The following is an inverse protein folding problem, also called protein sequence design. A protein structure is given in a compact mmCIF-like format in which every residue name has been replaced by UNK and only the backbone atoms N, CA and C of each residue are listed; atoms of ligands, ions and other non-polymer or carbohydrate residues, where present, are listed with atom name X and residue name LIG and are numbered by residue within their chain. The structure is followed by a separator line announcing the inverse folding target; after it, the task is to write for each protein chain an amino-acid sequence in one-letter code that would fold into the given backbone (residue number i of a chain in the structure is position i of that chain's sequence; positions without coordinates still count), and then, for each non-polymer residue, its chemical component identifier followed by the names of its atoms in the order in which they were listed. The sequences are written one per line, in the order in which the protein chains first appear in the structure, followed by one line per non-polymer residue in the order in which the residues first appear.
data_IF_033148332749
#
_entry.id   IF_033148332749
#
_cell.length_a   1.000
_cell.length_b   1.000
_cell.length_c   1.000
_cell.angle_alpha   90.00
_cell.angle_beta   90.00
_cell.angle_gamma   90.00
#
_symmetry.space_group_name_H-M   'P 1'
#
loop_
_entity.id
_entity.type
_entity.pdbx_description
1 polymer ?
#
# COMPACT_ATOMS: atom_id res chain seq x y z
N UNK A 1 12.48 -13.04 17.83
CA UNK A 1 12.99 -11.77 17.02
C UNK A 1 12.70 -11.57 15.59
N UNK A 2 12.04 -11.14 14.96
CA UNK A 2 11.87 -10.91 13.51
C UNK A 2 13.52 -10.98 12.79
N UNK A 3 13.42 -11.70 11.71
CA UNK A 3 14.80 -12.31 10.84
C UNK A 3 14.93 -10.79 10.45
N UNK A 4 16.11 -10.33 10.03
CA UNK A 4 16.73 -9.34 10.16
C UNK A 4 16.22 -8.74 8.55
N UNK A 5 15.98 -9.36 8.06
CA UNK A 5 14.95 -9.09 6.28
C UNK A 5 14.45 -8.26 6.59
N UNK A 6 13.47 -8.22 7.46
CA UNK A 6 12.45 -7.27 7.55
C UNK A 6 12.38 -5.78 8.33
N UNK A 7 13.50 -5.38 8.61
CA UNK A 7 14.33 -4.31 8.76
C UNK A 7 15.62 -4.74 8.75
N UNK A 8 16.55 -4.24 7.43
CA UNK A 8 17.68 -4.03 7.48
C UNK A 8 18.56 -3.16 8.81
N UNK A 9 19.43 -4.35 9.33
CA UNK A 9 20.49 -3.25 10.07
C UNK A 9 21.67 -2.65 9.57
N UNK A 10 21.91 -2.38 8.29
CA UNK A 10 22.56 -1.13 7.78
C UNK A 10 21.81 0.37 7.08
N UNK A 11 22.48 0.92 7.49
CA UNK A 11 21.88 2.41 7.86
C UNK A 11 21.03 3.00 6.60
N UNK A 12 21.44 2.36 5.17
CA UNK A 12 20.77 2.96 3.99
C UNK A 12 19.38 2.06 3.87
N UNK A 13 19.95 0.54 3.83
CA UNK A 13 18.65 -0.19 4.24
C UNK A 13 17.81 0.21 5.31
N UNK A 14 17.83 0.41 6.45
CA UNK A 14 16.73 0.62 7.50
C UNK A 14 16.42 2.35 7.07
N UNK A 15 17.04 3.17 6.40
CA UNK A 15 16.44 4.29 5.90
C UNK A 15 15.72 4.35 4.87
N UNK A 16 15.90 3.22 3.52
CA UNK A 16 14.94 3.19 2.85
C UNK A 16 13.02 2.61 3.10
N UNK A 17 13.53 1.47 4.26
CA UNK A 17 12.16 0.85 4.83
C UNK A 17 11.37 2.45 5.79
N UNK A 18 12.68 3.26 6.85
CA UNK A 18 11.75 4.04 7.15
C UNK A 18 10.83 5.05 6.51
N UNK A 19 11.72 5.84 4.98
CA UNK A 19 10.84 6.54 4.35
C UNK A 19 9.73 6.02 4.16
N UNK A 20 9.83 4.72 3.32
CA UNK A 20 8.07 4.05 3.31
C UNK A 20 7.13 3.89 4.90
N UNK A 21 7.68 3.89 5.79
CA UNK A 21 7.11 3.69 7.05
C UNK A 21 6.47 5.19 7.29
N UNK A 22 6.86 6.21 6.32
CA UNK A 22 6.51 7.92 6.66
C UNK A 22 5.61 7.64 5.66
N UNK A 23 5.91 7.05 4.73
CA UNK A 23 4.61 7.33 3.81
C UNK A 23 3.56 6.71 3.86
N UNK A 24 3.47 5.51 4.64
CA UNK A 24 2.52 4.78 5.55
C UNK A 24 1.80 5.82 6.24
N UNK A 25 2.40 6.16 6.98
CA UNK A 25 1.51 7.07 8.55
C UNK A 25 1.10 8.47 7.71
N UNK A 26 1.24 8.49 6.19
CA UNK A 26 0.95 10.24 5.82
C UNK A 26 -0.01 10.07 4.70
N UNK A 27 0.63 9.66 3.51
CA UNK A 27 0.01 9.47 2.10
C UNK A 27 -0.96 8.29 2.19
N UNK A 28 -0.19 7.28 2.63
CA UNK A 28 -1.23 6.10 2.66
C UNK A 28 -2.65 6.11 4.10
N UNK A 29 -2.59 6.62 5.03
CA UNK A 29 -3.50 7.02 5.67
C UNK A 29 -4.25 8.02 5.58
N UNK A 30 -3.97 9.15 4.78
CA UNK A 30 -4.74 9.91 4.61
C UNK A 30 -5.57 10.34 3.10
N UNK A 31 -4.79 9.15 2.34
CA UNK A 31 -5.13 8.74 0.49
C UNK A 31 -6.29 7.44 0.72
N UNK A 32 -5.91 6.09 0.45
CA UNK A 32 -6.35 5.26 0.17
C UNK A 32 -7.53 4.52 1.77
N UNK A 33 -6.72 4.98 2.27
CA UNK A 33 -7.29 4.71 3.88
C UNK A 33 -8.92 5.30 4.39
N UNK A 34 -8.09 6.39 4.07
CA UNK A 34 -9.52 7.45 4.24
C UNK A 34 -10.64 7.51 3.31
N UNK A 35 -10.00 7.44 1.89
CA UNK A 35 -11.38 6.90 1.30
C UNK A 35 -12.17 5.70 1.23
N UNK A 36 -11.32 4.58 1.46
CA UNK A 36 -12.11 3.54 2.08
C UNK A 36 -12.94 3.72 3.40
N UNK A 37 -12.31 4.48 4.66
CA UNK A 37 -13.37 4.91 5.26
C UNK A 37 -14.39 5.66 5.23
N UNK A 38 -14.61 6.50 4.36
CA UNK A 38 -15.71 7.76 3.99
C UNK A 38 -16.64 6.07 3.16
N UNK A 39 -16.04 5.22 2.08
CA UNK A 39 -17.06 4.32 1.55
C UNK A 39 -17.66 3.14 2.46
N UNK A 40 -16.79 2.93 3.16
CA UNK A 40 -17.33 1.51 4.76
C UNK A 40 -18.23 2.06 5.52
N UNK A 41 -17.93 3.53 5.92
CA UNK A 41 -18.72 3.57 7.03
C UNK A 41 -19.86 5.13 6.84
N UNK A 42 -19.66 4.93 5.10
CA UNK A 42 -20.78 6.00 5.01
C UNK A 42 -20.97 7.41 5.30
N UNK A 43 -19.81 8.28 5.50
CA UNK A 43 -19.47 9.11 6.25
C UNK A 43 -19.66 10.69 5.21
N UNK A 44 -20.36 11.09 5.47
CA UNK A 44 -20.81 12.56 4.64
C UNK A 44 -19.47 13.30 4.86
N UNK A 45 -18.87 12.66 4.20
CA UNK A 45 -17.65 13.39 3.75
C UNK A 45 -17.29 13.06 2.36
N UNK A 46 -16.09 14.03 1.79
CA UNK A 46 -16.37 13.98 0.45
C UNK A 46 -14.81 13.45 -0.12
N UNK A 47 -14.42 11.91 -1.00
CA UNK A 47 -13.31 11.03 -0.88
C UNK A 47 -12.54 12.30 -2.34
N UNK A 48 -13.43 12.72 -2.87
CA UNK A 48 -12.00 13.42 -3.73
C UNK A 48 -10.74 13.50 -3.55
N UNK A 49 -10.37 14.59 -2.71
CA UNK A 49 -9.07 15.27 -2.00
C UNK A 49 -8.48 13.51 -1.33
N UNK A 50 -8.77 12.53 -0.47
CA UNK A 50 -8.51 11.01 -0.31
C UNK A 50 -8.00 10.41 -1.88
N UNK A 51 -9.32 10.58 -2.73
CA UNK A 51 -9.07 9.83 -4.02
C UNK A 51 -7.69 10.58 -4.69
N UNK A 52 -7.42 12.01 -4.82
CA UNK A 52 -6.55 12.70 -5.32
C UNK A 52 -4.92 12.59 -4.88
N UNK A 53 -4.89 12.47 -3.76
CA UNK A 53 -3.79 11.88 -2.75
C UNK A 53 -3.37 10.45 -3.56
N UNK A 54 -3.99 9.30 -3.25
CA UNK A 54 -4.43 8.17 -3.42
C UNK A 54 -3.41 7.89 -4.72
N UNK A 55 -4.32 8.73 -5.81
CA UNK A 55 -3.70 8.40 -7.03
C UNK A 55 -2.46 9.26 -7.14
N UNK A 56 -1.86 10.00 -6.43
CA UNK A 56 -0.44 10.51 -6.68
C UNK A 56 0.59 9.45 -5.91
N UNK A 57 0.13 9.07 -4.52
CA UNK A 57 0.38 7.61 -4.09
C UNK A 57 1.06 6.60 -5.12
N UNK A 58 -0.33 6.41 -5.58
CA UNK A 58 0.46 5.35 -6.56
C UNK A 58 0.91 5.54 -7.57
N UNK A 59 1.15 6.65 -8.19
CA UNK A 59 1.70 6.80 -9.12
C UNK A 59 3.15 6.67 -9.08
N UNK A 60 3.55 6.99 -7.29
CA UNK A 60 5.12 7.16 -6.63
C UNK A 60 5.52 5.88 -6.47
N UNK A 61 4.49 4.72 -6.07
CA UNK A 61 5.18 3.13 -5.84
C UNK A 61 4.77 2.67 -7.31
N UNK A 62 3.89 2.87 -8.29
CA UNK A 62 4.16 2.54 -9.36
C UNK A 62 5.54 2.46 -10.05
N UNK A 63 6.36 3.73 -9.78
CA UNK A 63 7.72 4.24 -10.54
C UNK A 63 8.94 3.07 -9.45
N UNK A 64 8.45 2.88 -8.37
CA UNK A 64 9.64 2.63 -7.44
C UNK A 64 9.80 1.22 -7.53
N UNK A 65 8.19 0.54 -7.85
CA UNK A 65 7.85 -1.03 -8.12
C UNK A 65 8.79 -1.61 -9.96
N UNK A 66 8.01 -0.46 -10.23
CA UNK A 66 8.75 -0.81 -12.23
C UNK A 66 10.38 -0.64 -12.14
N UNK A 67 10.90 -0.26 -10.69
CA UNK A 67 12.22 -0.72 -10.75
C UNK A 67 13.06 -1.84 -10.04
N UNK A 68 11.90 -2.06 -8.71
CA UNK A 68 12.55 -3.32 -8.17
C UNK A 68 11.48 -3.61 -7.38
N UNK A 69 11.37 -5.31 -7.06
CA UNK A 69 10.49 -6.00 -6.73
C UNK A 69 9.46 -5.77 -5.64
N UNK A 70 10.43 -5.34 -4.53
CA UNK A 70 9.66 -4.50 -3.19
C UNK A 70 10.13 -3.05 -3.33
N UNK A 71 9.55 -2.51 -2.31
CA UNK A 71 9.72 -0.80 -1.89
C UNK A 71 10.92 -0.69 -1.41
N UNK A 72 11.62 -1.12 -0.44
CA UNK A 72 12.66 -1.22 -0.59
C UNK A 72 14.06 -1.78 -0.83
N UNK A 73 13.71 -2.41 -1.90
CA UNK A 73 14.60 -3.01 -2.68
C UNK A 73 14.99 -4.89 -2.92
N UNK A 74 15.34 -5.59 -3.09
CA UNK A 74 15.08 -6.65 -3.34
C UNK A 74 14.74 -8.18 -2.60
N UNK A 75 13.95 -7.45 -1.89
CA UNK A 75 13.24 -8.57 -0.68
C UNK A 75 11.83 -8.01 0.22
N UNK A 76 11.23 -8.38 0.71
CA UNK A 76 10.33 -7.57 1.30
C UNK A 76 10.89 -7.51 2.51
N UNK A 77 10.45 -6.40 3.13
CA UNK A 77 10.56 -5.81 4.32
C UNK A 77 9.22 -4.97 5.05
N UNK A 78 9.36 -4.19 6.23
CA UNK A 78 8.37 -3.89 6.55
C UNK A 78 7.73 -2.78 6.16
N UNK A 79 8.45 -2.09 5.22
CA UNK A 79 7.94 -1.27 4.12
C UNK A 79 6.84 -1.79 3.57
N UNK A 80 7.00 -3.17 3.09
CA UNK A 80 5.71 -3.91 2.13
C UNK A 80 4.92 -4.09 2.90
N UNK A 81 4.84 -4.48 4.03
CA UNK A 81 3.79 -4.91 4.96
C UNK A 81 3.14 -3.83 5.34
N UNK A 82 3.62 -2.91 5.56
CA UNK A 82 2.72 -1.41 5.99
C UNK A 82 2.25 -0.68 4.76
N UNK A 83 2.64 -0.88 3.77
CA UNK A 83 1.86 -0.12 2.93
C UNK A 83 1.23 -1.18 1.94
N UNK A 84 0.93 -2.55 2.04
CA UNK A 84 -0.23 -3.54 1.38
C UNK A 84 -1.75 -3.18 1.97
N UNK A 85 -1.79 -3.38 3.14
CA UNK A 85 -3.37 -3.25 3.73
C UNK A 85 -4.05 -2.35 2.72
N UNK A 86 -3.71 -1.05 2.75
CA UNK A 86 -4.82 -0.25 2.17
C UNK A 86 -4.40 0.36 0.72
N UNK A 87 -3.49 -0.40 0.02
CA UNK A 87 -3.02 -0.37 -1.57
C UNK A 87 -3.98 -1.75 -1.54
N UNK A 88 -3.73 -2.55 -1.14
CA UNK A 88 -5.15 -3.82 -1.73
C UNK A 88 -6.41 -3.33 -1.64
N UNK A 89 -6.84 -3.32 -0.40
CA UNK A 89 -8.51 -2.98 -0.12
C UNK A 89 -8.58 -1.41 -1.09
N UNK A 90 -7.77 -0.58 -1.97
CA UNK A 90 -7.82 0.97 -2.59
C UNK A 90 -9.29 0.77 -2.99
N UNK A 91 -9.58 -0.64 -3.81
CA UNK A 91 -10.73 -0.73 -5.03
C UNK A 91 -12.25 -0.13 -3.64
N UNK A 92 -12.30 -0.15 -2.55
CA UNK A 92 -13.29 -0.38 -1.45
C UNK A 92 -13.37 1.43 -1.10
N UNK A 93 -12.30 2.00 -1.49
CA UNK A 93 -12.59 3.55 -1.62
C UNK A 93 -12.52 4.37 -2.30
N UNK A 94 -12.90 3.51 -3.35
CA UNK A 94 -13.40 3.93 -4.78
C UNK A 94 -12.28 4.41 -6.04
N UNK A 95 -10.97 3.73 -5.80
CA UNK A 95 -9.53 4.33 -6.29
C UNK A 95 -9.36 2.54 -7.41
N UNK A 96 -9.21 2.99 -8.63
CA UNK A 96 -8.75 1.41 -9.37
C UNK A 96 -7.35 1.41 -9.23
N UNK A 97 -7.42 0.05 -9.35
CA UNK A 97 -5.54 -0.14 -8.83
C UNK A 97 -5.12 -0.41 -10.80
N UNK A 98 -5.89 -0.65 -11.98
CA UNK A 98 -6.07 -0.95 -13.03
C UNK A 98 -4.89 -0.24 -13.66
N UNK A 99 -4.50 1.19 -13.66
CA UNK A 99 -3.58 1.79 -14.07
C UNK A 99 -2.07 1.62 -13.67
N UNK A 100 -1.76 0.83 -12.57
CA UNK A 100 -0.87 0.73 -11.99
C UNK A 100 -0.55 -0.93 -11.95
N UNK A 101 0.38 -1.53 -13.13
CA UNK A 101 0.59 -2.95 -13.32
C UNK A 101 1.65 -3.46 -12.32
N UNK A 102 2.64 -2.23 -11.89
CA UNK A 102 3.79 -2.81 -11.15
C UNK A 102 3.24 -3.02 -9.56
N UNK A 103 2.32 -2.41 -8.97
CA UNK A 103 1.33 -2.57 -8.05
C UNK A 103 0.97 -3.57 -8.12
N UNK A 104 0.49 -4.46 -8.86
CA UNK A 104 -0.50 -4.98 -9.15
C UNK A 104 0.29 -6.46 -8.71
N UNK A 105 1.58 -6.62 -9.88
CA UNK A 105 2.75 -7.61 -9.42
C UNK A 105 3.05 -7.53 -8.11
N UNK A 106 3.17 -6.66 -7.19
CA UNK A 106 3.79 -6.53 -5.74
C UNK A 106 2.90 -6.75 -4.86
N UNK A 107 1.19 -6.55 -5.31
CA UNK A 107 0.30 -7.01 -4.48
C UNK A 107 0.72 -9.06 -4.62
N UNK A 108 0.61 -9.15 -5.41
CA UNK A 108 0.45 -10.82 -5.99
C UNK A 108 2.07 -11.42 -5.23
N UNK A 109 3.00 -10.65 -5.08
CA UNK A 109 4.57 -10.68 -4.25
C UNK A 109 3.87 -11.52 -2.97
N UNK A 110 3.82 -9.90 -2.36
CA UNK A 110 3.11 -9.91 -1.35
C UNK A 110 2.29 -11.05 -0.37
N UNK A 111 1.20 -11.35 -1.74
CA UNK A 111 0.30 -12.13 -1.15
C UNK A 111 0.73 -13.90 -1.36
N UNK A 112 2.07 -13.91 -1.96
CA UNK A 112 2.39 -15.28 -2.26
C UNK A 112 3.57 -15.40 -1.12
N UNK A 113 3.61 -14.48 0.05
CA UNK A 113 4.61 -15.14 0.94
C UNK A 113 4.03 -16.28 2.16
N UNK A 114 4.97 -16.92 2.76
CA UNK A 114 4.86 -18.15 3.33
C UNK A 114 4.22 -17.46 4.70
N UNK A 115 2.93 -17.76 5.19
CA UNK A 115 1.66 -17.31 6.23
C UNK A 115 1.18 -16.04 6.15
N UNK A 116 1.17 -15.97 4.45
CA UNK A 116 0.45 -14.68 4.21
C UNK A 116 -1.28 -15.02 4.58
N UNK A 117 -1.70 -13.96 5.31
CA UNK A 117 -3.42 -14.01 5.53
C UNK A 117 -3.89 -12.82 4.88
N UNK A 118 -4.99 -13.01 3.75
CA UNK A 118 -5.60 -11.94 3.04
C UNK A 118 -6.23 -11.05 4.32
N UNK A 119 -6.34 -9.57 4.05
CA UNK A 119 -6.92 -8.89 4.82
C UNK A 119 -8.58 -9.43 4.03
N UNK A 120 -9.97 -8.89 5.47
CA UNK A 120 -11.20 -9.55 4.78
C UNK A 120 -11.61 -8.32 3.95
N UNK A 121 -11.70 -8.35 3.00
CA UNK A 121 -12.64 -7.68 1.74
C UNK A 121 -14.51 -7.51 1.92
N UNK A 122 -15.04 -6.49 1.88
CA UNK A 122 -16.41 -5.82 2.02
C UNK A 122 -16.84 -5.25 0.41
N UNK A 123 -17.99 -5.37 0.14
CA UNK A 123 -18.14 -4.78 -0.92
C UNK A 123 -19.09 -3.94 -0.95
N UNK A 124 -17.78 -2.83 -1.16
CA UNK A 124 -18.02 -1.19 -1.16
C UNK A 124 -17.48 -0.50 -2.21
N UNK A 125 -17.49 0.58 -3.04
CA UNK A 125 -17.12 1.12 -3.92
C UNK A 125 -16.76 0.49 -4.68
N UNK A 126 -15.44 0.49 -5.52
CA UNK A 126 -15.66 -0.30 -6.37
C UNK A 126 -15.46 -1.91 -6.60
N UNK A 127 -15.28 -2.48 -5.27
CA UNK A 127 -15.62 -3.61 -5.13
C UNK A 127 -17.22 -4.11 -4.79
N UNK A 128 -18.22 -3.22 -4.81
CA UNK A 128 -19.91 -3.46 -4.51
C UNK A 128 -20.00 -4.56 -5.67
#
# INVERSE_FOLDING_TARGET
YAPGQWLPRDPLGAARVQRWLSVAAGQLAFGPAAARVIHLFKRPDDPAAAQARANRLFGLMEQELSAQPFLAGAQPTLADIAMYSYTVLAPEGGISLAPYPAIGRWLARIEALPGFVPMLRTPVGLAA
#
